data_IF_678356098171
#
_entry.id   IF_678356098171
#
_cell.length_a   1.000
_cell.length_b   1.000
_cell.length_c   1.000
_cell.angle_alpha   90.00
_cell.angle_beta   90.00
_cell.angle_gamma   90.00
#
_symmetry.space_group_name_H-M   'P 1'
#
loop_
_entity.id
_entity.type
_entity.pdbx_description
1 polymer ?
#
# COMPACT_ATOMS: atom_id res chain seq x y z
N UNK A 1 20.26 17.83 -10.83
CA UNK A 1 19.63 17.11 -10.14
C UNK A 1 20.02 15.46 -9.52
N UNK A 2 20.31 15.94 -8.40
CA UNK A 2 20.92 14.85 -7.50
C UNK A 2 20.10 13.46 -7.69
N UNK A 3 19.95 12.26 -8.29
CA UNK A 3 19.28 11.34 -7.92
C UNK A 3 20.29 10.32 -7.16
N UNK A 4 20.16 10.58 -5.95
CA UNK A 4 21.07 9.47 -4.94
C UNK A 4 20.51 8.04 -5.42
N UNK A 5 21.66 7.16 -5.83
CA UNK A 5 21.23 5.92 -6.29
C UNK A 5 20.44 5.28 -5.13
N UNK A 6 19.33 4.87 -4.82
CA UNK A 6 18.72 4.50 -3.79
C UNK A 6 18.76 2.60 -4.24
N UNK A 7 20.36 2.17 -3.56
CA UNK A 7 20.67 0.99 -4.04
C UNK A 7 19.01 -0.54 -3.62
N UNK A 8 18.56 -0.08 -2.52
CA UNK A 8 17.22 -0.74 -2.57
C UNK A 8 16.06 0.16 -3.19
N UNK A 9 14.96 -0.42 -3.35
CA UNK A 9 13.56 -0.13 -3.81
C UNK A 9 12.78 0.50 -2.46
N UNK A 10 12.90 1.64 -2.62
CA UNK A 10 11.72 2.09 -1.84
C UNK A 10 10.49 1.58 -0.87
N UNK A 11 10.46 1.25 -0.12
CA UNK A 11 9.39 0.74 0.67
C UNK A 11 8.95 -0.95 0.06
N UNK A 12 9.85 -1.22 0.18
CA UNK A 12 10.20 -3.16 -0.67
C UNK A 12 9.13 -3.98 0.30
N UNK A 13 8.55 -3.51 1.58
CA UNK A 13 7.86 -4.38 2.11
C UNK A 13 6.48 -4.08 1.91
N UNK A 14 6.06 -2.86 1.12
CA UNK A 14 4.76 -2.24 1.11
C UNK A 14 3.99 -2.42 -0.45
N UNK A 15 4.34 -3.71 -0.59
CA UNK A 15 4.40 -4.29 -2.02
C UNK A 15 3.12 -5.55 -1.58
N UNK A 16 1.81 -5.06 -2.93
CA UNK A 16 0.91 -5.52 -2.52
C UNK A 16 1.08 -7.23 -2.30
N UNK A 17 2.03 -8.26 -3.09
CA UNK A 17 1.56 -9.24 -2.42
C UNK A 17 2.53 -9.44 -1.16
N UNK A 18 3.42 -8.80 -0.28
CA UNK A 18 3.44 -8.98 0.84
C UNK A 18 2.76 -8.74 1.94
N UNK A 19 1.83 -7.39 1.33
CA UNK A 19 0.60 -7.30 2.67
C UNK A 19 -0.40 -8.64 2.02
N UNK A 20 -0.59 -8.81 1.07
CA UNK A 20 -1.27 -9.74 0.73
C UNK A 20 -1.43 -10.87 2.06
N UNK A 21 0.14 -11.42 1.50
CA UNK A 21 0.58 -12.21 2.59
C UNK A 21 0.79 -12.24 3.87
N UNK A 22 0.77 -11.22 4.54
CA UNK A 22 0.61 -11.13 5.67
C UNK A 22 -0.68 -11.17 6.70
N UNK A 23 -1.70 -10.60 5.37
CA UNK A 23 -3.03 -10.62 6.06
C UNK A 23 -3.60 -11.87 5.84
N UNK A 24 -3.53 -12.59 4.47
CA UNK A 24 -4.16 -14.24 4.73
C UNK A 24 -3.43 -14.81 5.82
N UNK A 25 -2.35 -14.84 6.44
CA UNK A 25 -1.14 -15.38 7.79
C UNK A 25 -2.06 -15.28 8.67
N UNK A 26 -3.00 -13.87 8.63
CA UNK A 26 -3.96 -13.88 10.08
C UNK A 26 -4.91 -14.09 9.63
N UNK A 27 -5.47 -14.97 8.90
CA UNK A 27 -6.71 -15.22 8.42
C UNK A 27 -7.75 -14.17 8.33
N UNK A 28 -7.06 -13.47 7.36
CA UNK A 28 -8.64 -12.98 6.95
C UNK A 28 -8.62 -13.31 5.55
N UNK A 29 -10.12 -13.51 4.94
CA UNK A 29 -10.47 -13.51 3.23
C UNK A 29 -10.24 -11.92 2.79
N UNK A 30 -9.38 -12.21 1.45
CA UNK A 30 -9.04 -10.75 0.91
C UNK A 30 -10.28 -11.08 -0.86
N UNK A 31 -11.15 -10.17 -0.17
CA UNK A 31 -12.65 -9.47 -1.22
C UNK A 31 -11.75 -9.21 -2.64
N UNK A 32 -10.65 -8.11 -2.38
CA UNK A 32 -10.28 -7.33 -3.68
C UNK A 32 -8.85 -6.97 -2.83
N UNK A 33 -7.68 -6.61 -4.07
CA UNK A 33 -6.79 -6.52 -3.94
C UNK A 33 -6.00 -5.53 -5.00
N UNK A 34 -5.16 -4.49 -5.01
CA UNK A 34 -4.90 -3.76 -6.58
C UNK A 34 -3.57 -3.12 -6.45
N UNK A 35 -2.76 -2.98 -6.92
CA UNK A 35 -1.04 -2.68 -6.74
C UNK A 35 -1.53 -1.53 -8.49
N UNK A 36 -0.61 -0.17 -8.44
CA UNK A 36 -0.66 0.35 -9.45
C UNK A 36 0.49 1.57 -9.52
N UNK A 37 1.30 0.64 -10.48
CA UNK A 37 2.52 1.56 -10.87
C UNK A 37 2.44 3.55 -11.54
N UNK A 38 1.44 3.57 -10.65
CA UNK A 38 1.16 5.35 -11.95
C UNK A 38 1.64 6.37 -11.08
N UNK A 39 2.27 7.43 -11.88
CA UNK A 39 2.78 8.81 -11.31
C UNK A 39 1.82 8.94 -10.34
N UNK A 40 2.16 9.02 -9.40
CA UNK A 40 1.29 10.11 -8.09
C UNK A 40 1.14 11.32 -8.69
N UNK A 41 0.25 11.97 -9.16
CA UNK A 41 -0.06 13.23 -9.68
C UNK A 41 -1.06 13.76 -8.42
N UNK A 42 -0.25 14.23 -7.74
CA UNK A 42 -0.45 15.47 -6.51
C UNK A 42 -1.47 16.51 -7.16
N UNK A 43 -2.59 16.11 -7.20
CA UNK A 43 -3.34 16.99 -7.84
C UNK A 43 -3.87 17.72 -5.77
N UNK A 44 -3.99 19.03 -6.21
CA UNK A 44 -3.76 19.96 -4.66
C UNK A 44 -5.56 19.45 -3.53
N UNK A 45 -5.90 18.56 -4.17
CA UNK A 45 -6.94 17.86 -3.36
C UNK A 45 -6.38 16.38 -2.76
N UNK A 46 -6.34 16.90 -2.03
CA UNK A 46 -5.36 15.64 -0.68
C UNK A 46 -5.61 14.47 -0.85
N UNK A 47 -4.37 13.61 -0.69
CA UNK A 47 -4.38 12.28 -0.45
C UNK A 47 -5.57 11.75 1.04
N UNK A 48 -6.38 10.94 0.50
CA UNK A 48 -7.64 10.46 1.60
C UNK A 48 -7.39 8.93 2.11
N UNK A 49 -6.74 8.94 3.11
CA UNK A 49 -6.34 7.56 3.96
C UNK A 49 -7.34 7.17 4.73
N UNK A 50 -8.13 6.76 4.63
CA UNK A 50 -9.33 5.88 5.56
C UNK A 50 -8.65 4.66 6.29
N UNK A 51 -8.84 4.63 7.70
CA UNK A 51 -8.59 3.82 8.68
C UNK A 51 -10.18 3.40 8.82
N UNK A 52 -10.48 2.16 8.35
CA UNK A 52 -12.52 1.44 9.27
C UNK A 52 -11.55 0.89 10.09
N UNK A 53 -11.80 0.63 11.31
CA UNK A 53 -12.27 -0.14 12.53
C UNK A 53 -13.68 -0.54 12.56
N UNK A 54 -13.60 -2.04 12.11
CA UNK A 54 -15.14 -2.93 12.24
C UNK A 54 -14.99 -2.88 13.82
N UNK A 55 -16.25 -2.31 14.11
CA UNK A 55 -16.77 -3.19 15.80
C UNK A 55 -17.59 -3.99 15.54
N UNK A 56 -17.30 -5.08 16.79
CA UNK A 56 -18.31 -6.02 16.47
C UNK A 56 -19.64 -5.78 17.25
N UNK A 57 -20.74 -6.34 17.22
CA UNK A 57 -22.15 -6.31 17.68
C UNK A 57 -22.39 -6.86 18.52
#
# INVERSE_FOLDING_TARGET
MLLREYKDLPYSEHYLNIKQQEISEQGFEILESGETFQPIKFFDTGALVWFAKIIEW
#
